data_IF_119240890728
#
_entry.id   IF_119240890728
#
_cell.length_a   1.000
_cell.length_b   1.000
_cell.length_c   1.000
_cell.angle_alpha   90.00
_cell.angle_beta   90.00
_cell.angle_gamma   90.00
#
_symmetry.space_group_name_H-M   'P 1'
#
loop_
_entity.id
_entity.type
_entity.pdbx_description
1 polymer ?
#
# COMPACT_ATOMS: atom_id res chain seq x y z
N UNK A 1 -11.36 41.77 -25.20
CA UNK A 1 -10.16 41.79 -24.23
C UNK A 1 -10.13 41.76 -22.82
N UNK A 2 -11.17 41.88 -22.71
CA UNK A 2 -11.64 41.52 -20.64
C UNK A 2 -11.84 40.12 -20.66
N UNK A 3 -12.55 39.17 -21.47
CA UNK A 3 -12.82 38.03 -21.18
C UNK A 3 -10.99 37.18 -21.06
N UNK A 4 -10.47 37.37 -21.77
CA UNK A 4 -8.64 36.99 -21.74
C UNK A 4 -8.37 36.73 -20.41
N UNK A 5 -8.13 38.56 -19.74
CA UNK A 5 -7.66 38.68 -18.40
C UNK A 5 -8.62 37.58 -17.45
N UNK A 6 -10.28 37.59 -17.49
CA UNK A 6 -10.64 37.07 -16.01
C UNK A 6 -10.70 35.19 -16.33
N UNK A 7 -9.96 34.85 -17.88
CA UNK A 7 -10.09 33.65 -18.38
C UNK A 7 -8.59 33.36 -17.32
N UNK A 8 -7.32 34.38 -17.54
CA UNK A 8 -6.34 34.05 -17.71
C UNK A 8 -6.26 33.92 -15.77
N UNK A 9 -6.64 34.97 -14.70
CA UNK A 9 -6.92 34.68 -13.68
C UNK A 9 -7.47 33.70 -12.72
N UNK A 10 -8.31 33.17 -13.37
CA UNK A 10 -9.09 32.27 -13.36
C UNK A 10 -8.44 30.53 -13.91
N UNK A 11 -7.47 30.41 -14.42
CA UNK A 11 -6.44 29.40 -14.36
C UNK A 11 -5.22 29.83 -13.46
N UNK A 12 -5.18 30.87 -13.26
CA UNK A 12 -3.88 30.63 -12.33
C UNK A 12 -4.83 30.58 -10.61
N UNK A 13 -5.94 31.16 -10.15
CA UNK A 13 -6.64 30.41 -9.17
C UNK A 13 -6.68 29.13 -9.23
N UNK A 14 -7.45 28.29 -10.22
CA UNK A 14 -7.31 27.13 -10.31
C UNK A 14 -6.24 26.48 -9.79
N UNK A 15 -4.97 26.74 -10.53
CA UNK A 15 -3.42 26.21 -10.41
C UNK A 15 -3.06 26.30 -9.09
N UNK A 16 -3.71 27.51 -8.05
CA UNK A 16 -3.07 27.35 -7.30
C UNK A 16 -4.22 26.27 -6.22
N UNK A 17 -5.58 26.35 -6.61
CA UNK A 17 -6.39 25.44 -5.63
C UNK A 17 -6.33 24.05 -5.97
N UNK A 18 -5.30 23.46 -7.46
CA UNK A 18 -5.10 22.14 -7.34
C UNK A 18 -3.89 22.32 -6.93
N UNK A 19 -2.61 22.71 -6.53
CA UNK A 19 -1.68 22.50 -5.89
C UNK A 19 -1.61 22.42 -4.41
N UNK A 20 -2.62 23.12 -3.60
CA UNK A 20 -2.64 23.49 -2.27
C UNK A 20 -3.65 22.91 -1.21
N UNK A 21 -4.99 22.63 -2.43
CA UNK A 21 -6.22 22.05 -1.81
C UNK A 21 -6.56 20.77 -2.15
N UNK A 22 -6.23 20.26 -3.41
CA UNK A 22 -6.58 18.81 -4.17
C UNK A 22 -5.38 17.66 -3.82
N UNK A 23 -4.19 18.07 -4.90
CA UNK A 23 -2.86 17.47 -4.64
C UNK A 23 -2.45 17.52 -3.16
N UNK A 24 -2.18 18.18 -2.26
CA UNK A 24 -2.12 18.14 -1.20
C UNK A 24 -2.85 17.38 -0.46
N UNK A 25 -4.00 17.52 -0.65
CA UNK A 25 -5.11 16.56 0.53
C UNK A 25 -4.97 14.93 0.11
N UNK A 26 -4.82 14.89 -1.45
CA UNK A 26 -4.59 13.32 -2.11
C UNK A 26 -3.40 12.81 -1.48
N UNK A 27 -2.10 13.47 -1.18
CA UNK A 27 -0.68 13.48 -0.51
C UNK A 27 -0.99 13.33 0.76
N UNK A 28 -1.59 14.00 1.29
CA UNK A 28 -1.85 13.65 2.67
C UNK A 28 -2.68 12.41 3.26
N UNK A 29 -3.92 12.45 1.83
CA UNK A 29 -4.96 10.75 2.18
C UNK A 29 -4.01 9.56 2.07
N UNK A 30 -2.90 9.89 1.14
CA UNK A 30 -2.17 8.81 0.50
C UNK A 30 -1.18 8.51 1.61
N UNK A 31 -0.41 9.33 1.89
CA UNK A 31 1.05 9.36 3.47
C UNK A 31 -0.07 8.88 4.11
N UNK A 32 -1.28 8.60 4.82
CA UNK A 32 -2.44 8.74 6.05
C UNK A 32 -2.64 7.03 5.66
N UNK A 33 -2.65 6.48 4.57
CA UNK A 33 -3.27 5.16 4.07
C UNK A 33 -2.14 4.24 4.09
N UNK A 34 -1.13 5.18 3.81
CA UNK A 34 0.37 4.33 3.77
C UNK A 34 1.22 3.90 5.27
N UNK A 35 0.82 5.53 5.78
CA UNK A 35 1.14 5.24 7.31
C UNK A 35 0.27 4.28 8.34
N UNK A 36 -0.70 4.09 7.70
CA UNK A 36 -1.70 2.87 8.52
C UNK A 36 -1.07 1.43 8.28
N UNK A 37 -1.11 1.95 6.42
CA UNK A 37 -0.67 0.47 6.72
C UNK A 37 0.90 -0.57 6.67
N UNK A 38 1.52 0.59 6.48
CA UNK A 38 3.10 -0.04 6.56
C UNK A 38 3.80 -0.46 8.16
N UNK A 39 3.43 0.25 9.22
CA UNK A 39 4.18 -0.25 10.59
C UNK A 39 3.26 -1.51 10.78
N UNK A 40 2.07 -1.80 10.36
CA UNK A 40 1.80 -3.22 11.20
C UNK A 40 2.29 -4.25 9.92
N UNK A 41 2.27 -3.91 8.61
CA UNK A 41 2.73 -5.30 8.04
C UNK A 41 4.09 -5.43 8.34
N UNK A 42 5.15 -4.23 8.94
CA UNK A 42 6.69 -4.44 8.89
C UNK A 42 6.99 -4.84 10.15
N UNK A 43 5.54 -4.83 11.34
CA UNK A 43 5.85 -5.50 12.44
C UNK A 43 5.34 -7.05 12.48
N UNK A 44 4.20 -7.08 11.82
CA UNK A 44 3.56 -8.41 11.57
C UNK A 44 4.11 -9.30 10.63
N UNK A 45 4.87 -8.68 9.64
CA UNK A 45 5.94 -9.61 8.61
C UNK A 45 7.40 -10.30 9.32
N UNK A 46 7.90 -9.74 10.63
CA UNK A 46 8.89 -9.74 11.40
C UNK A 46 8.23 -11.35 11.73
N UNK A 47 7.50 -11.75 12.47
CA UNK A 47 6.75 -13.08 13.33
C UNK A 47 6.97 -14.26 12.26
N UNK A 48 6.26 -14.36 11.30
CA UNK A 48 6.41 -15.13 9.84
C UNK A 48 7.82 -15.55 9.76
N UNK A 49 8.52 -14.03 9.30
CA UNK A 49 9.95 -14.44 9.11
C UNK A 49 10.71 -15.41 9.97
N UNK A 50 10.68 -15.26 11.52
CA UNK A 50 11.11 -15.53 12.42
C UNK A 50 11.13 -17.44 13.00
N UNK A 51 9.02 -17.15 12.37
CA UNK A 51 9.04 -18.65 12.58
C UNK A 51 10.08 -19.56 11.08
N UNK A 52 9.86 -18.86 9.99
CA UNK A 52 10.51 -19.57 8.60
C UNK A 52 11.84 -19.51 9.26
N UNK A 53 12.71 -18.78 9.90
CA UNK A 53 14.14 -19.29 9.92
C UNK A 53 14.72 -20.36 10.87
N UNK A 54 13.50 -20.60 11.68
CA UNK A 54 13.27 -21.89 12.54
C UNK A 54 13.18 -22.82 11.97
N UNK A 55 12.03 -22.85 10.81
CA UNK A 55 11.98 -24.35 9.98
C UNK A 55 12.98 -24.29 9.02
N UNK A 56 13.81 -23.29 8.67
CA UNK A 56 14.82 -23.53 7.80
C UNK A 56 15.83 -24.06 8.52
N UNK A 57 15.95 -23.51 9.90
CA UNK A 57 17.19 -24.29 10.45
C UNK A 57 17.40 -25.71 11.10
N UNK A 58 15.73 -26.42 10.75
CA UNK A 58 15.16 -27.52 11.36
C UNK A 58 15.65 -27.93 10.43
N UNK A 59 15.62 -28.00 8.85
CA UNK A 59 15.31 -28.61 8.16
C UNK A 59 17.68 -29.15 7.99
N UNK A 60 18.11 -28.84 9.09
CA UNK A 60 19.37 -29.01 9.48
C UNK A 60 19.73 -30.07 10.75
N UNK A 61 18.74 -29.83 11.50
CA UNK A 61 19.28 -30.81 12.75
C UNK A 61 18.77 -32.01 12.41
N UNK A 62 18.92 -33.23 10.90
CA UNK A 62 19.20 -34.67 11.06
C UNK A 62 17.92 -34.98 10.86
N UNK A 63 17.90 -36.63 10.40
CA UNK A 63 16.62 -37.46 10.11
C UNK A 63 15.34 -37.51 10.72
N UNK A 64 15.66 -37.20 11.98
CA UNK A 64 15.36 -37.77 13.70
C UNK A 64 14.22 -36.66 13.95
N UNK A 65 13.93 -35.69 13.30
CA UNK A 65 13.04 -34.00 13.61
C UNK A 65 11.66 -34.52 13.68
N UNK A 66 10.68 -34.43 14.54
CA UNK A 66 9.44 -34.27 14.80
C UNK A 66 8.81 -33.30 14.35
N UNK A 67 7.77 -32.92 13.81
CA UNK A 67 7.06 -31.60 13.65
C UNK A 67 6.70 -31.21 14.96
N UNK A 68 6.35 -31.39 16.30
CA UNK A 68 6.39 -31.36 17.04
C UNK A 68 7.32 -30.69 17.97
N UNK A 69 9.05 -31.18 17.86
CA UNK A 69 9.87 -30.36 18.14
C UNK A 69 10.59 -28.89 17.59
N UNK A 70 9.74 -29.05 15.91
CA UNK A 70 9.70 -27.79 15.71
C UNK A 70 9.11 -26.81 15.79
N UNK A 71 7.67 -27.13 16.23
CA UNK A 71 6.79 -26.39 16.79
C UNK A 71 7.69 -25.97 18.13
N UNK A 72 8.13 -26.59 18.92
CA UNK A 72 8.36 -26.13 20.08
C UNK A 72 9.90 -25.22 19.79
N UNK A 73 10.32 -25.45 19.25
CA UNK A 73 11.51 -23.86 18.55
C UNK A 73 10.89 -23.17 17.82
N UNK A 74 9.94 -23.25 17.36
CA UNK A 74 8.90 -21.69 16.94
C UNK A 74 8.59 -21.03 17.89
N UNK A 75 7.90 -22.15 18.88
CA UNK A 75 7.21 -21.12 19.55
C UNK A 75 8.15 -20.26 20.67
N UNK A 76 9.65 -21.04 21.12
CA UNK A 76 10.09 -20.16 21.65
C UNK A 76 10.83 -18.60 21.11
N UNK A 77 10.30 -18.47 20.02
CA UNK A 77 10.76 -16.96 19.21
C UNK A 77 9.09 -16.29 19.00
N UNK A 78 8.22 -17.29 18.71
CA UNK A 78 6.36 -16.61 18.12
C UNK A 78 5.63 -17.80 18.56
N UNK A 79 4.78 -17.03 19.64
CA UNK A 79 3.90 -17.73 20.00
C UNK A 79 2.85 -18.05 18.49
N UNK A 80 2.22 -19.27 18.59
CA UNK A 80 0.90 -20.24 17.47
C UNK A 80 -0.25 -18.74 17.56
N UNK A 81 -0.68 -17.99 18.52
CA UNK A 81 -1.42 -16.92 18.40
C UNK A 81 -0.93 -15.54 17.14
N UNK A 82 -0.03 -15.45 17.99
CA UNK A 82 0.74 -14.47 17.70
C UNK A 82 1.16 -14.53 15.96
N UNK A 83 1.59 -15.64 15.64
CA UNK A 83 1.85 -16.28 14.24
C UNK A 83 0.52 -16.05 13.28
N UNK A 84 -0.31 -16.44 14.17
CA UNK A 84 -1.89 -16.52 13.29
C UNK A 84 -2.28 -14.98 12.77
N UNK A 85 -2.49 -14.61 14.20
CA UNK A 85 -3.14 -12.82 13.77
C UNK A 85 -1.82 -12.09 12.96
N UNK A 86 -0.37 -12.47 12.82
CA UNK A 86 0.61 -11.85 11.60
C UNK A 86 0.17 -12.27 10.20
N UNK A 87 0.47 -13.51 10.11
CA UNK A 87 -0.44 -13.95 8.82
C UNK A 87 -1.73 -13.90 8.27
N UNK A 88 -2.68 -13.22 9.19
CA UNK A 88 -3.82 -13.13 8.96
C UNK A 88 -3.40 -11.59 8.29
N UNK A 89 -3.28 -10.74 9.51
CA UNK A 89 -3.16 -9.08 8.89
C UNK A 89 -2.41 -9.06 7.43
N UNK A 90 -0.97 -9.73 7.58
CA UNK A 90 -0.56 -9.60 5.79
C UNK A 90 -1.18 -10.03 4.44
N UNK A 91 -2.24 -11.42 4.95
CA UNK A 91 -2.62 -11.91 3.78
C UNK A 91 -3.82 -10.45 3.47
N UNK A 92 -4.39 -9.71 4.01
CA UNK A 92 -5.36 -8.88 4.30
C UNK A 92 -4.78 -7.39 3.72
N UNK A 93 -2.89 -7.56 3.31
CA UNK A 93 -2.49 -6.38 2.87
C UNK A 93 -1.86 -6.48 1.45
N UNK A 94 -1.14 -8.00 1.73
CA UNK A 94 -0.40 -8.15 0.47
C UNK A 94 -1.40 -8.80 -0.17
N UNK A 95 -0.99 -8.58 -1.79
CA UNK A 95 -1.75 -8.88 -3.41
C UNK A 95 -1.38 -10.49 -3.63
N UNK A 96 -2.18 -10.89 -3.44
CA UNK A 96 -2.05 -12.61 -4.12
C UNK A 96 -0.75 -12.82 -5.05
N UNK A 97 0.19 -13.27 -4.99
CA UNK A 97 1.20 -13.79 -5.91
C UNK A 97 0.67 -13.82 -7.17
N UNK A 98 1.66 -13.18 -8.13
CA UNK A 98 1.11 -12.98 -9.54
C UNK A 98 0.42 -11.52 -9.43
N UNK A 99 -0.48 -11.40 -8.73
CA UNK A 99 -1.24 -10.24 -9.24
C UNK A 99 -0.11 -8.54 -9.09
N UNK A 100 -0.81 -8.06 -10.04
CA UNK A 100 -0.57 -6.76 -10.56
C UNK A 100 -0.79 -5.53 -9.18
N UNK A 101 -0.18 -4.99 -8.33
CA UNK A 101 -0.09 -4.62 -7.67
C UNK A 101 -0.71 -2.88 -7.43
N UNK A 102 -0.53 -2.57 -8.39
CA UNK A 102 -1.27 -1.45 -9.10
C UNK A 102 -2.73 -1.21 -10.03
N UNK A 103 -3.30 -2.51 -10.14
CA UNK A 103 -4.20 -2.98 -10.75
C UNK A 103 -5.45 -1.90 -10.22
N UNK A 104 -5.91 -2.11 -8.80
CA UNK A 104 -6.62 -1.55 -8.20
C UNK A 104 -6.21 0.00 -8.41
N UNK A 105 -5.25 0.53 -8.07
CA UNK A 105 -4.87 2.15 -8.21
C UNK A 105 -5.15 2.62 -9.66
N UNK A 106 -4.67 2.03 -10.22
CA UNK A 106 -5.30 2.05 -12.26
C UNK A 106 -6.42 2.27 -12.66
N UNK A 107 -7.44 1.26 -12.01
CA UNK A 107 -8.73 1.30 -12.43
C UNK A 107 -9.30 2.67 -11.78
N UNK A 108 -8.63 2.90 -10.03
CA UNK A 108 -9.69 4.71 -9.12
C UNK A 108 -8.58 5.22 -10.03
N UNK A 109 -7.55 5.55 -10.89
CA UNK A 109 -7.55 6.36 -11.67
C UNK A 109 -8.12 6.64 -13.00
N UNK A 110 -8.71 5.72 -13.39
CA UNK A 110 -9.36 5.83 -14.68
C UNK A 110 -10.65 6.43 -14.22
N UNK A 111 -11.45 6.25 -13.34
CA UNK A 111 -12.48 7.03 -12.84
C UNK A 111 -12.19 8.51 -12.73
N UNK A 112 -11.32 8.46 -11.94
CA UNK A 112 -10.65 9.85 -11.28
C UNK A 112 -10.40 10.91 -13.05
N UNK A 113 -10.16 10.17 -13.77
CA UNK A 113 -9.70 10.91 -14.93
C UNK A 113 -10.99 11.26 -16.43
N UNK A 114 -12.01 10.14 -16.03
CA UNK A 114 -12.87 10.62 -16.38
C UNK A 114 -13.76 12.14 -16.03
N UNK A 115 -13.03 12.28 -14.41
CA UNK A 115 -14.05 13.79 -14.25
C UNK A 115 -13.35 15.14 -14.86
N UNK A 116 -11.72 14.72 -15.20
CA UNK A 116 -11.15 15.53 -15.49
C UNK A 116 -10.55 15.92 -17.41
N UNK A 117 -11.01 14.56 -17.70
CA UNK A 117 -11.69 14.92 -19.46
C UNK A 117 -12.19 15.99 -20.03
N UNK A 118 -13.41 16.05 -19.39
CA UNK A 118 -14.09 17.17 -20.34
C UNK A 118 -13.41 18.53 -20.16
N UNK A 119 -12.36 18.60 -19.67
CA UNK A 119 -11.81 20.30 -19.28
C UNK A 119 -10.13 19.92 -19.71
N UNK A 120 -9.79 18.87 -20.57
CA UNK A 120 -8.61 19.17 -21.35
C UNK A 120 -8.89 19.49 -22.69
N UNK A 121 -9.66 20.08 -22.93
CA UNK A 121 -10.01 20.36 -24.42
C UNK A 121 -9.63 22.28 -24.41
N UNK A 122 -9.83 22.34 -23.02
CA UNK A 122 -9.65 24.03 -22.25
C UNK A 122 -8.72 24.30 -22.06
N UNK A 123 -7.58 23.40 -21.97
CA UNK A 123 -6.40 23.32 -20.76
C UNK A 123 -5.12 23.36 -22.37
N UNK A 124 -5.78 22.46 -23.13
CA UNK A 124 -4.76 22.56 -24.27
C UNK A 124 -4.87 23.90 -25.21
N UNK A 125 -5.66 24.48 -25.23
CA UNK A 125 -5.64 25.61 -26.17
C UNK A 125 -4.27 26.17 -26.06
N UNK A 126 -2.91 25.98 -26.81
CA UNK A 126 -2.15 26.95 -27.42
C UNK A 126 -2.17 26.45 -28.90
#
# INVERSE_FOLDING_TARGET
MLQGSVTDDAVELFDVLMATELLARAQRQTRDEQARRYPRVSKDAGQPAAAVGVLLEASTWGPEITLELVWDAIEAVVSRAELRTAVANITDVVPAPGTDPAAGWRATLVDRFAVVRPFLPMLCWR
#
